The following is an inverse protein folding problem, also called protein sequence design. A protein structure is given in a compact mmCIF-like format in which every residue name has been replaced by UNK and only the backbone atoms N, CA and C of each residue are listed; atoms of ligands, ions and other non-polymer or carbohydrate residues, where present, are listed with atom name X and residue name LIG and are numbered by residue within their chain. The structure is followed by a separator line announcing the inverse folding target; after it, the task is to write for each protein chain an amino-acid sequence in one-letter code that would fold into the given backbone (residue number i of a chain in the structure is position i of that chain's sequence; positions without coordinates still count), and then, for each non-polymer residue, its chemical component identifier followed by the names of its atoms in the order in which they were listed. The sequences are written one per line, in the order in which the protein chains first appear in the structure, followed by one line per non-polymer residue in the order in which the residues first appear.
data_IF_935900875631
#
_entry.id   IF_935900875631
#
_cell.length_a   1.000
_cell.length_b   1.000
_cell.length_c   1.000
_cell.angle_alpha   90.00
_cell.angle_beta   90.00
_cell.angle_gamma   90.00
#
_symmetry.space_group_name_H-M   'P 1'
#
loop_
_entity.id
_entity.type
_entity.pdbx_description
1 polymer ?
#
# COMPACT_ATOMS: atom_id res chain seq x y z
N UNK A 1 -11.34 0.96 -43.91
CA UNK A 1 -11.21 0.96 -42.53
C UNK A 1 -10.70 0.01 -41.70
N UNK A 2 -9.36 -0.32 -41.55
CA UNK A 2 -8.25 -1.34 -40.82
C UNK A 2 -8.49 -1.23 -39.84
N UNK A 3 -8.86 -2.23 -38.51
CA UNK A 3 -9.07 -2.61 -37.72
C UNK A 3 -7.87 -2.72 -37.32
N UNK A 4 -7.24 -1.62 -36.16
CA UNK A 4 -5.89 -1.42 -35.53
C UNK A 4 -6.71 -2.43 -34.27
N UNK A 5 -6.11 -4.04 -34.74
CA UNK A 5 -5.84 -4.72 -33.39
C UNK A 5 -4.86 -4.52 -32.65
N UNK A 6 -5.19 -3.90 -31.01
CA UNK A 6 -4.07 -3.94 -30.18
C UNK A 6 -3.36 -5.03 -29.80
N UNK A 7 -2.46 -5.18 -30.61
CA UNK A 7 -1.29 -6.15 -29.87
C UNK A 7 -1.33 -5.90 -28.27
N UNK A 8 -1.97 -7.18 -27.70
CA UNK A 8 -1.69 -7.09 -26.25
C UNK A 8 -0.05 -7.57 -25.71
N UNK A 9 1.06 -6.24 -25.46
CA UNK A 9 1.90 -6.42 -25.30
C UNK A 9 2.07 -7.47 -24.37
N UNK A 10 3.07 -8.67 -24.85
CA UNK A 10 3.68 -9.80 -24.11
C UNK A 10 4.45 -9.28 -22.81
N UNK A 11 4.31 -8.86 -21.62
CA UNK A 11 4.98 -8.99 -20.61
C UNK A 11 6.15 -9.90 -20.58
N UNK A 12 7.58 -9.26 -20.52
CA UNK A 12 8.59 -10.52 -20.90
C UNK A 12 8.75 -11.11 -19.63
N UNK A 13 8.78 -12.63 -19.87
CA UNK A 13 8.84 -13.41 -18.79
C UNK A 13 10.29 -13.40 -17.87
N UNK A 14 10.82 -12.13 -17.75
CA UNK A 14 12.05 -11.89 -16.49
C UNK A 14 11.74 -11.19 -15.76
N UNK A 15 10.53 -10.23 -15.96
CA UNK A 15 10.14 -9.08 -15.42
C UNK A 15 9.58 -9.29 -13.75
N UNK A 16 9.78 -8.81 -13.20
CA UNK A 16 9.41 -9.01 -11.73
C UNK A 16 8.37 -7.28 -11.15
N UNK A 17 7.66 -8.19 -10.80
CA UNK A 17 6.36 -6.68 -10.43
C UNK A 17 6.40 -7.12 -9.20
N UNK A 18 5.70 -6.21 -8.05
CA UNK A 18 5.40 -6.16 -6.66
C UNK A 18 4.11 -5.26 -6.29
N UNK A 19 3.27 -6.04 -5.70
CA UNK A 19 1.99 -5.12 -4.85
C UNK A 19 2.35 -4.41 -3.59
N UNK A 20 2.10 -3.54 -3.35
CA UNK A 20 2.78 -2.66 -2.36
C UNK A 20 1.40 -2.96 -1.18
N UNK A 21 0.52 -3.29 -1.51
CA UNK A 21 -0.92 -2.96 -1.20
C UNK A 21 -2.62 -3.66 -1.81
N UNK A 22 -2.61 -4.79 -0.94
CA UNK A 22 -3.73 -5.55 -1.30
C UNK A 22 -4.19 -6.42 -0.03
N UNK A 23 -5.12 -6.66 -0.34
CA UNK A 23 -6.43 -7.31 1.01
C UNK A 23 -7.09 -8.78 0.91
N UNK A 24 -5.52 -9.78 0.87
CA UNK A 24 -5.50 -11.16 0.55
C UNK A 24 -6.40 -11.78 1.61
N UNK A 25 -6.79 -11.65 2.02
CA UNK A 25 -7.59 -11.73 3.48
C UNK A 25 -8.93 -12.01 2.81
N UNK A 26 -9.60 -11.23 2.00
CA UNK A 26 -11.17 -11.01 1.21
C UNK A 26 -11.03 -12.00 0.17
N UNK A 27 -10.13 -12.11 -0.54
CA UNK A 27 -10.34 -13.42 -1.19
C UNK A 27 -10.98 -14.90 -0.92
N UNK A 28 -11.95 -15.77 -1.60
CA UNK A 28 -12.20 -16.57 -1.20
C UNK A 28 -11.28 -17.66 -1.22
N UNK A 29 -10.37 -17.79 -2.16
CA UNK A 29 -9.15 -18.34 -1.78
C UNK A 29 -7.65 -17.88 -2.32
N UNK A 30 -7.09 -17.19 -1.48
CA UNK A 30 -5.85 -16.61 -1.15
C UNK A 30 -4.86 -17.08 -1.71
N UNK A 31 -4.56 -18.30 -1.75
CA UNK A 31 -3.46 -18.99 -2.77
C UNK A 31 -3.58 -19.37 -3.20
N UNK A 32 -4.97 -19.57 -4.30
CA UNK A 32 -5.15 -19.47 -5.78
C UNK A 32 -5.01 -18.43 -6.68
N UNK A 33 -5.00 -16.90 -5.66
CA UNK A 33 -4.80 -15.74 -6.41
C UNK A 33 -3.25 -16.11 -6.08
N UNK A 34 -2.54 -15.58 -5.26
CA UNK A 34 -0.87 -15.49 -5.46
C UNK A 34 -0.50 -16.38 -6.21
N UNK A 35 -0.68 -17.59 -6.62
CA UNK A 35 -0.01 -18.83 -7.69
C UNK A 35 -0.72 -17.98 -8.52
N UNK A 36 -1.66 -17.60 -9.06
CA UNK A 36 -2.03 -16.69 -10.18
C UNK A 36 -1.25 -15.38 -10.79
N UNK A 37 -1.14 -14.70 -9.78
CA UNK A 37 -0.62 -13.20 -9.65
C UNK A 37 1.14 -13.90 -9.99
N UNK A 38 1.63 -14.62 -9.52
CA UNK A 38 2.92 -14.82 -9.38
C UNK A 38 2.81 -15.61 -11.42
N UNK A 39 2.50 -16.44 -11.88
CA UNK A 39 2.58 -16.78 -13.04
C UNK A 39 2.47 -15.71 -14.22
N UNK A 40 1.66 -14.26 -13.65
CA UNK A 40 1.40 -13.04 -14.58
C UNK A 40 3.10 -12.54 -14.20
N UNK A 41 4.03 -12.97 -12.80
CA UNK A 41 5.39 -12.40 -12.68
C UNK A 41 5.38 -11.14 -11.34
N UNK A 42 4.06 -11.21 -10.66
CA UNK A 42 3.71 -10.54 -9.45
C UNK A 42 4.88 -10.75 -8.39
N UNK A 43 6.20 -11.03 -8.16
CA UNK A 43 7.51 -11.52 -7.27
C UNK A 43 7.10 -11.50 -5.68
N UNK A 44 6.43 -10.18 -5.55
CA UNK A 44 6.26 -9.63 -3.59
C UNK A 44 4.60 -8.89 -3.55
N UNK A 45 3.99 -9.26 -2.86
CA UNK A 45 3.28 -8.51 -2.25
C UNK A 45 2.77 -8.87 -0.93
N UNK A 46 2.63 -7.38 -0.88
CA UNK A 46 2.17 -6.67 0.84
C UNK A 46 0.91 -6.82 0.74
N UNK A 47 0.39 -7.59 1.67
CA UNK A 47 -1.37 -7.88 2.09
C UNK A 47 -1.06 -7.28 3.79
N UNK A 48 -2.76 -6.06 3.33
CA UNK A 48 -2.81 -5.43 4.72
C UNK A 48 -4.20 -6.40 5.82
N UNK A 49 -3.73 -5.93 7.02
CA UNK A 49 -4.70 -6.28 7.87
C UNK A 49 -5.04 -4.73 8.28
N UNK A 50 -6.86 -4.40 8.72
CA UNK A 50 -7.38 -3.39 9.43
C UNK A 50 -8.14 -3.64 10.29
N UNK A 51 -8.30 -4.92 10.92
CA UNK A 51 -9.08 -4.92 11.98
C UNK A 51 -7.69 -6.11 12.79
N UNK A 52 -8.28 -6.71 14.54
CA UNK A 52 -7.65 -7.78 14.85
C UNK A 52 -7.94 -9.25 14.13
N UNK A 53 -9.16 -9.79 13.92
CA UNK A 53 -9.46 -10.60 12.90
C UNK A 53 -8.50 -10.48 11.78
N UNK A 54 -8.68 -9.67 10.81
CA UNK A 54 -7.49 -10.00 9.88
C UNK A 54 -6.09 -9.81 10.24
N UNK A 55 -5.48 -8.85 11.05
CA UNK A 55 -4.37 -9.15 10.95
C UNK A 55 -3.71 -10.72 11.05
N UNK A 56 -4.84 -11.62 11.74
CA UNK A 56 -4.63 -12.64 12.02
C UNK A 56 -4.32 -13.35 10.57
N UNK A 57 -5.09 -13.63 10.04
CA UNK A 57 -5.75 -14.08 8.82
C UNK A 57 -4.23 -13.82 7.69
N UNK A 58 -4.00 -12.36 7.75
CA UNK A 58 -2.81 -11.87 6.88
C UNK A 58 -1.55 -12.43 7.14
N UNK A 59 -1.54 -12.45 8.93
CA UNK A 59 0.25 -12.91 9.21
C UNK A 59 -0.07 -14.70 9.16
N UNK A 60 -1.15 -15.73 8.92
CA UNK A 60 -0.79 -16.54 8.42
C UNK A 60 -1.05 -16.82 6.91
N UNK A 61 -1.32 -15.89 6.24
CA UNK A 61 -1.42 -16.11 4.88
C UNK A 61 0.11 -15.78 4.60
N UNK A 62 0.86 -14.87 5.07
CA UNK A 62 2.19 -14.00 4.73
C UNK A 62 3.20 -15.10 5.27
N UNK A 63 2.81 -16.84 6.36
CA UNK A 63 3.75 -17.48 6.35
C UNK A 63 4.84 -18.05 4.71
N UNK A 64 3.89 -17.92 3.69
CA UNK A 64 4.42 -18.06 2.58
C UNK A 64 5.30 -17.74 2.10
N UNK A 65 6.18 -18.02 0.92
CA UNK A 65 7.11 -17.04 0.47
C UNK A 65 6.91 -16.39 -0.50
N UNK A 66 7.21 -14.89 -0.45
CA UNK A 66 7.24 -13.59 -1.35
C UNK A 66 6.15 -12.78 -0.82
N UNK A 67 5.68 -13.67 0.34
CA UNK A 67 4.00 -12.32 0.72
C UNK A 67 4.81 -12.05 1.93
N UNK A 68 4.45 -10.58 2.00
CA UNK A 68 4.86 -10.00 3.30
C UNK A 68 2.89 -9.54 3.93
N UNK A 69 3.24 -8.81 5.17
CA UNK A 69 2.05 -8.14 5.80
C UNK A 69 2.42 -7.47 6.91
N UNK A 70 1.19 -6.49 6.49
CA UNK A 70 1.45 -5.79 7.63
C UNK A 70 0.42 -5.39 8.66
N UNK A 71 0.49 -4.88 9.42
CA UNK A 71 -0.51 -4.92 11.00
C UNK A 71 -1.33 -3.85 11.71
N UNK A 72 -2.19 -3.49 11.69
CA UNK A 72 -2.56 -2.47 12.51
C UNK A 72 -3.88 -2.38 12.64
N UNK A 73 -4.83 -1.28 13.50
CA UNK A 73 -6.25 -0.84 13.54
C UNK A 73 -6.10 0.32 12.18
N UNK A 74 -7.26 0.00 11.52
CA UNK A 74 -7.33 0.67 10.33
C UNK A 74 -8.70 2.03 10.66
N UNK A 75 -9.16 2.66 10.25
CA UNK A 75 -10.09 3.84 10.79
C UNK A 75 -11.45 2.96 10.26
N UNK A 76 -11.68 2.30 10.08
CA UNK A 76 -13.14 1.34 9.85
C UNK A 76 -13.30 0.74 11.21
N UNK A 77 -12.07 0.35 12.27
CA UNK A 77 -12.27 -0.50 13.03
C UNK A 77 -11.73 0.29 14.13
N UNK A 78 -12.15 1.96 14.27
CA UNK A 78 -11.42 2.20 15.45
C UNK A 78 -12.08 2.14 16.57
N UNK A 79 -13.73 1.87 16.45
CA UNK A 79 -14.59 1.96 18.11
C UNK A 79 -14.17 0.68 18.56
N UNK A 80 -14.00 -0.69 17.31
CA UNK A 80 -14.75 -1.74 17.77
C UNK A 80 -13.12 -2.66 18.14
N UNK A 81 -11.90 -2.36 17.75
CA UNK A 81 -11.03 -2.90 17.96
C UNK A 81 -9.77 -1.80 18.65
N UNK A 82 -10.49 -0.82 19.15
CA UNK A 82 -9.27 0.29 20.04
C UNK A 82 -8.31 -0.68 21.05
N UNK A 83 -8.72 -1.23 21.55
CA UNK A 83 -7.70 -2.33 22.73
C UNK A 83 -6.96 -3.04 21.87
N UNK A 84 -6.89 -3.05 21.09
CA UNK A 84 -6.02 -4.18 20.25
C UNK A 84 -4.64 -3.74 19.57
N UNK A 85 -4.64 -2.45 19.98
CA UNK A 85 -3.19 -1.65 19.58
C UNK A 85 -2.21 -2.14 20.84
N UNK A 86 -2.21 -2.25 21.82
CA UNK A 86 -1.74 -3.06 22.65
C UNK A 86 -1.21 -4.15 22.07
N UNK A 87 -1.71 -5.50 21.44
CA UNK A 87 -1.32 -6.50 21.05
C UNK A 87 0.02 -6.27 20.01
N UNK A 88 -0.29 -5.12 19.09
CA UNK A 88 0.23 -5.15 17.68
C UNK A 88 2.07 -5.36 17.82
N UNK A 89 2.72 -4.67 19.01
CA UNK A 89 3.78 -4.69 18.84
C UNK A 89 4.79 -6.21 19.66
N UNK A 90 3.56 -7.08 20.37
CA UNK A 90 4.10 -8.61 20.58
C UNK A 90 3.72 -9.51 19.13
N UNK A 91 2.53 -8.67 18.56
CA UNK A 91 2.74 -9.80 17.01
C UNK A 91 3.51 -9.33 16.51
N UNK A 92 4.32 -8.45 16.30
CA UNK A 92 5.21 -8.10 15.35
C UNK A 92 6.34 -8.57 15.29
N UNK A 93 6.61 -9.26 16.93
CA UNK A 93 7.57 -10.15 17.05
C UNK A 93 7.58 -11.61 16.95
N UNK A 94 6.56 -12.12 16.66
CA UNK A 94 5.91 -13.79 15.69
C UNK A 94 6.32 -13.90 14.93
N UNK A 95 6.52 -12.72 13.70
CA UNK A 95 7.24 -13.33 12.65
C UNK A 95 7.83 -12.23 11.54
N UNK A 96 8.48 -12.49 10.99
CA UNK A 96 9.76 -11.69 10.28
C UNK A 96 8.62 -11.49 8.78
N UNK A 97 7.62 -11.83 8.79
CA UNK A 97 6.90 -11.81 7.17
C UNK A 97 6.17 -10.07 7.71
N UNK A 98 5.91 -9.86 9.02
CA UNK A 98 4.99 -8.78 9.38
C UNK A 98 6.28 -7.83 9.03
N UNK A 99 6.49 -6.61 7.98
CA UNK A 99 6.84 -5.74 7.59
C UNK A 99 6.44 -4.51 8.05
N UNK A 100 5.61 -4.24 8.35
CA UNK A 100 5.17 -2.51 8.74
C UNK A 100 3.96 -2.52 9.64
N UNK A 101 3.99 -1.36 9.78
CA UNK A 101 2.33 -1.09 10.81
C UNK A 101 1.62 -0.47 9.77
N UNK A 102 0.25 -0.83 9.60
CA UNK A 102 -0.87 -1.13 8.66
C UNK A 102 -1.86 -1.89 8.30
N UNK A 103 -3.19 -1.78 7.45
CA UNK A 103 -3.21 -0.28 7.41
C UNK A 103 -3.95 0.77 8.30
N UNK A 104 -3.51 2.00 8.58
CA UNK A 104 -3.77 2.74 10.05
C UNK A 104 -4.08 4.17 8.87
N UNK A 105 -4.37 5.22 10.09
CA UNK A 105 -4.96 6.42 9.56
C UNK A 105 -6.39 7.07 10.15
N UNK A 106 -6.94 7.39 9.09
CA UNK A 106 -7.87 8.71 9.39
C UNK A 106 -8.49 8.43 8.03
N UNK A 107 -10.01 8.41 8.12
CA UNK A 107 -10.80 8.38 7.17
C UNK A 107 -12.50 8.77 7.66
N UNK A 108 -12.63 10.32 6.94
CA UNK A 108 -13.97 10.71 7.44
C UNK A 108 -15.05 10.82 7.03
N UNK A 109 -14.94 9.38 5.87
CA UNK A 109 -16.08 8.96 5.36
C UNK A 109 -16.79 8.15 5.78
N UNK A 110 -16.13 7.40 7.28
CA UNK A 110 -16.27 6.62 8.22
C UNK A 110 -16.43 6.99 9.52
N UNK A 111 -16.50 8.50 9.64
CA UNK A 111 -16.56 9.57 11.03
C UNK A 111 -17.84 8.82 11.37
N UNK A 112 -18.81 8.85 11.16
CA UNK A 112 -20.33 8.88 11.53
C UNK A 112 -20.21 7.42 12.25
N UNK A 113 -19.54 6.38 11.71
CA UNK A 113 -19.74 5.40 12.70
C UNK A 113 -18.74 4.99 13.78
N UNK A 114 -17.43 5.57 13.14
CA UNK A 114 -16.31 5.66 13.67
C UNK A 114 -15.53 6.87 14.40
N UNK A 115 -15.44 7.07 15.66
CA UNK A 115 -14.77 8.77 16.10
C UNK A 115 -13.75 9.17 15.62
N UNK A 116 -14.21 10.38 14.98
CA UNK A 116 -12.76 10.78 14.45
C UNK A 116 -11.41 11.08 15.09
N UNK A 117 -11.86 11.74 16.35
CA UNK A 117 -11.19 11.77 17.83
C UNK A 117 -10.43 10.17 18.10
N UNK A 118 -11.12 9.46 18.20
CA UNK A 118 -10.45 7.81 18.28
C UNK A 118 -9.38 7.31 17.39
N UNK A 119 -9.96 8.01 15.88
CA UNK A 119 -9.03 7.47 14.65
C UNK A 119 -7.72 8.37 15.20
N UNK A 120 -7.98 9.39 15.11
CA UNK A 120 -6.71 10.09 15.11
C UNK A 120 -5.41 9.71 16.96
N UNK A 121 -6.03 9.54 17.21
CA UNK A 121 -5.66 9.08 18.89
C UNK A 121 -4.96 7.24 18.79
N UNK A 122 -5.66 6.67 17.69
CA UNK A 122 -4.96 5.01 17.40
C UNK A 122 -4.19 5.63 16.32
N UNK A 123 -4.07 6.49 15.50
CA UNK A 123 -3.23 6.26 14.44
C UNK A 123 -2.23 6.53 15.24
N UNK A 124 -1.95 7.76 16.04
CA UNK A 124 -0.61 8.53 16.67
C UNK A 124 0.26 7.39 17.61
N UNK A 125 -0.97 6.53 17.98
CA UNK A 125 0.12 5.69 18.96
C UNK A 125 0.66 4.59 18.66
N UNK A 126 0.25 4.13 16.76
CA UNK A 126 0.61 3.02 16.11
C UNK A 126 1.92 3.71 15.35
N UNK A 127 1.63 4.74 15.20
CA UNK A 127 3.01 6.32 14.89
C UNK A 127 3.99 5.63 15.51
N UNK A 128 3.80 5.86 16.75
CA UNK A 128 4.76 6.06 17.79
C UNK A 128 5.43 4.93 18.21
N UNK A 129 4.50 3.42 17.87
CA UNK A 129 4.70 1.95 17.70
C UNK A 129 5.81 2.07 15.96
N UNK A 130 5.31 2.34 15.35
CA UNK A 130 6.49 2.24 14.20
C UNK A 130 7.46 3.05 14.15
N UNK A 131 7.81 4.23 14.92
CA UNK A 131 8.60 4.76 14.80
C UNK A 131 9.86 3.90 16.04
N UNK A 132 9.55 3.68 16.84
CA UNK A 132 10.17 2.87 18.15
C UNK A 132 10.51 1.76 17.60
N UNK A 133 10.00 1.07 16.84
CA UNK A 133 10.27 -0.22 16.29
C UNK A 133 11.11 -0.06 14.35
N UNK A 134 11.47 1.01 14.45
CA UNK A 134 11.79 1.83 13.19
C UNK A 134 11.38 0.58 11.81
N UNK A 135 9.96 0.69 11.86
CA UNK A 135 8.84 0.20 11.21
C UNK A 135 8.81 1.15 10.02
N UNK A 136 8.20 0.95 8.70
CA UNK A 136 7.36 1.89 7.87
C UNK A 136 5.71 1.68 8.61
N UNK A 137 4.89 2.80 7.67
CA UNK A 137 3.85 2.71 8.33
C UNK A 137 3.01 2.95 7.06
N UNK A 138 1.93 1.88 6.71
CA UNK A 138 1.02 2.24 5.36
C UNK A 138 -0.03 2.73 5.89
N UNK A 139 -0.51 4.21 5.16
CA UNK A 139 -1.56 5.01 5.75
C UNK A 139 -2.45 4.86 4.65
N UNK A 140 -3.69 5.19 5.05
CA UNK A 140 -4.82 5.60 5.20
C UNK A 140 -5.10 7.02 5.46
N UNK A 141 -5.65 7.62 4.40
CA UNK A 141 -5.82 9.27 4.42
C UNK A 141 -6.86 9.65 3.89
N UNK A 142 -8.43 9.21 3.64
CA UNK A 142 -9.52 9.18 2.93
C UNK A 142 -10.02 10.77 3.65
N UNK A 143 -9.78 12.24 2.75
CA UNK A 143 -10.10 13.47 3.53
C UNK A 143 -9.77 14.31 4.73
N UNK A 144 -8.61 13.46 4.84
CA UNK A 144 -7.65 13.85 6.43
C UNK A 144 -6.13 14.02 6.47
N UNK A 145 -5.74 14.24 4.93
CA UNK A 145 -4.22 14.22 4.41
C UNK A 145 -3.42 15.20 5.22
N UNK A 146 -4.06 16.33 5.22
CA UNK A 146 -3.42 17.58 6.26
C UNK A 146 -3.10 17.09 7.97
N UNK A 147 -4.15 16.42 8.64
CA UNK A 147 -3.82 15.94 9.92
C UNK A 147 -3.31 14.61 9.82
N UNK A 148 -3.14 13.67 9.12
CA UNK A 148 -2.35 12.29 8.58
C UNK A 148 -0.92 13.13 9.11
N UNK A 149 -0.60 14.15 8.00
CA UNK A 149 0.64 14.81 8.01
C UNK A 149 1.58 15.26 8.91
N UNK A 150 0.50 15.86 9.64
CA UNK A 150 0.35 16.39 10.99
C UNK A 150 1.07 15.35 12.01
N UNK A 151 0.05 14.57 12.51
CA UNK A 151 0.46 13.49 13.35
C UNK A 151 2.14 12.78 12.97
N UNK A 152 2.24 12.02 11.87
CA UNK A 152 3.89 12.19 11.18
C UNK A 152 4.78 12.56 11.73
N UNK A 153 4.24 14.16 11.76
CA UNK A 153 5.21 14.85 11.82
C UNK A 153 5.74 15.21 13.30
N UNK A 154 4.51 15.00 14.20
CA UNK A 154 4.74 15.10 15.04
C UNK A 154 5.22 13.60 16.35
N UNK A 155 4.62 12.18 15.61
CA UNK A 155 5.43 11.34 15.73
C UNK A 155 7.00 11.10 15.35
N UNK A 156 7.19 11.60 14.62
CA UNK A 156 8.73 11.91 13.89
C UNK A 156 8.86 10.38 13.24
N UNK A 157 7.82 10.17 12.59
CA UNK A 157 7.50 8.58 11.36
C UNK A 157 8.75 9.38 10.06
N UNK A 158 9.14 8.61 10.32
CA UNK A 158 10.44 8.93 8.54
C UNK A 158 10.36 7.78 7.48
N UNK A 159 9.60 6.62 7.71
CA UNK A 159 9.14 5.95 6.68
C UNK A 159 7.75 5.42 6.75
N UNK A 160 7.15 5.92 5.21
CA UNK A 160 5.75 6.05 5.29
C UNK A 160 5.49 5.73 4.21
N UNK A 161 4.45 4.85 3.55
CA UNK A 161 3.16 4.81 2.35
C UNK A 161 1.77 5.40 2.24
N UNK A 162 2.14 6.44 1.40
CA UNK A 162 0.79 6.40 1.80
C UNK A 162 -0.18 6.08 0.56
N UNK A 163 -0.99 5.06 0.95
CA UNK A 163 -1.67 3.91 -0.23
C UNK A 163 -3.07 4.53 -0.42
N UNK A 164 -3.18 4.33 -1.75
CA UNK A 164 -4.51 4.80 -2.57
C UNK A 164 -4.42 6.61 -3.02
N UNK A 165 -3.18 6.70 -2.60
CA UNK A 165 -3.09 8.90 -2.36
C UNK A 165 -4.39 9.24 -3.25
N UNK A 166 -4.79 10.35 -2.31
CA UNK A 166 -6.22 10.64 -2.57
C UNK A 166 -5.67 12.55 -2.98
N UNK A 167 -4.52 12.76 -2.69
CA UNK A 167 -4.33 14.43 -2.60
C UNK A 167 -3.70 14.65 -3.80
N UNK A 168 -3.63 16.02 -4.42
CA UNK A 168 -3.07 16.50 -5.67
C UNK A 168 -1.21 16.42 -5.77
N UNK A 169 -0.94 16.72 -6.64
CA UNK A 169 0.50 16.78 -7.51
C UNK A 169 1.50 18.06 -6.18
N UNK A 170 1.08 18.77 -5.68
CA UNK A 170 1.64 19.39 -4.42
C UNK A 170 2.02 18.87 -3.16
N UNK A 171 0.67 18.30 -3.09
CA UNK A 171 0.79 17.35 -1.40
C UNK A 171 1.37 16.33 -1.83
N UNK A 172 1.43 15.61 -3.17
CA UNK A 172 2.49 14.49 -3.73
C UNK A 172 3.47 14.78 -3.66
N UNK A 173 4.22 16.16 -3.83
CA UNK A 173 5.95 16.06 -4.25
C UNK A 173 5.90 16.90 -2.33
N UNK A 174 5.10 16.95 -1.48
CA UNK A 174 5.49 17.79 -0.35
C UNK A 174 6.39 16.41 -0.02
N UNK A 175 5.35 15.11 0.54
CA UNK A 175 5.47 14.01 1.02
C UNK A 175 6.60 13.12 0.46
N UNK A 176 6.41 13.20 -0.78
CA UNK A 176 8.06 13.03 -1.60
C UNK A 176 9.40 13.06 -1.39
N UNK A 177 9.32 14.47 -0.74
CA UNK A 177 10.47 15.61 -0.48
C UNK A 177 10.69 14.83 0.67
N UNK A 178 9.69 14.55 1.50
CA UNK A 178 10.04 13.59 3.35
C UNK A 178 10.73 12.63 3.16
N UNK A 179 10.66 12.49 1.78
CA UNK A 179 11.03 10.47 1.69
C UNK A 179 9.89 9.34 1.67
N UNK A 180 8.65 10.04 2.08
CA UNK A 180 7.66 9.36 1.77
C UNK A 180 7.24 9.22 -0.14
N UNK A 181 6.86 7.31 -0.06
CA UNK A 181 6.38 7.02 -0.71
C UNK A 181 4.81 6.90 -1.12
N UNK A 182 4.33 7.38 -2.57
CA UNK A 182 2.62 7.08 -3.16
C UNK A 182 2.28 6.32 -3.46
N UNK A 183 1.74 5.86 -3.44
CA UNK A 183 0.82 4.57 -3.68
C UNK A 183 0.09 4.90 -5.13
N UNK A 184 0.07 4.26 -6.26
CA UNK A 184 -0.54 4.17 -7.63
C UNK A 184 -1.86 2.96 -8.12
N UNK A 185 -3.11 2.63 -7.77
CA UNK A 185 -3.83 1.83 -7.38
C UNK A 185 -4.09 2.23 -9.06
N UNK A 186 -4.79 1.29 -9.58
CA UNK A 186 -5.60 0.93 -10.80
C UNK A 186 -6.07 1.92 -11.81
N UNK A 187 -6.80 2.75 -9.88
CA UNK A 187 -8.27 3.72 -10.47
C UNK A 187 -7.40 5.36 -11.00
N UNK A 188 -7.03 5.16 -12.13
CA UNK A 188 -6.09 5.93 -12.74
C UNK A 188 -7.23 7.31 -13.37
N UNK A 189 -7.72 8.57 -12.25
CA UNK A 189 -7.80 9.29 -12.81
C UNK A 189 -6.59 10.49 -13.73
N UNK A 190 -7.83 11.60 -13.23
CA UNK A 190 -6.54 12.57 -14.43
C UNK A 190 -5.72 13.25 -13.62
N UNK A 191 -6.39 13.13 -11.98
CA UNK A 191 -5.91 13.81 -10.61
C UNK A 191 -4.42 13.24 -10.50
N UNK A 192 -4.36 11.54 -10.55
CA UNK A 192 -3.12 10.60 -10.61
C UNK A 192 -2.37 10.57 -11.76
N UNK A 193 -3.02 10.88 -13.00
CA UNK A 193 -1.70 10.82 -14.08
C UNK A 193 -1.13 12.23 -14.17
N UNK A 194 -1.61 13.47 -13.33
CA UNK A 194 -0.41 14.46 -13.51
C UNK A 194 0.54 13.82 -12.16
N UNK A 195 -0.04 13.48 -10.83
CA UNK A 195 0.89 12.85 -9.58
C UNK A 195 1.97 12.12 -10.24
N UNK A 196 1.76 11.05 -11.20
CA UNK A 196 2.78 10.13 -11.79
C UNK A 196 3.84 11.10 -12.40
N UNK A 197 3.08 11.97 -13.41
CA UNK A 197 4.32 13.34 -14.07
C UNK A 197 5.12 13.65 -12.96
N UNK A 198 5.00 14.52 -12.19
CA UNK A 198 5.28 15.56 -11.27
C UNK A 198 6.28 14.65 -10.33
N UNK A 199 5.54 13.20 -9.74
CA UNK A 199 6.60 12.37 -8.65
C UNK A 199 7.72 12.08 -8.96
N UNK A 200 8.71 11.73 -8.64
CA UNK A 200 9.67 10.80 -9.07
C UNK A 200 9.27 9.85 -9.25
N UNK A 201 10.14 8.92 -9.97
CA UNK A 201 9.78 7.21 -10.22
C UNK A 201 10.54 6.67 -8.65
N UNK A 202 11.83 7.30 -8.00
CA UNK A 202 11.86 6.73 -6.75
C UNK A 202 11.03 7.25 -5.56
N UNK A 203 9.97 7.60 -5.71
CA UNK A 203 8.79 8.23 -4.45
C UNK A 203 7.54 7.78 -4.81
N UNK A 204 7.44 6.91 -6.26
CA UNK A 204 6.29 5.70 -6.46
C UNK A 204 6.27 4.42 -6.08
N UNK A 205 5.44 3.94 -5.84
CA UNK A 205 4.95 2.34 -5.61
C UNK A 205 3.70 2.49 -6.26
N UNK A 206 4.03 0.79 -6.32
CA UNK A 206 2.28 0.37 -7.35
C UNK A 206 1.27 -0.11 -6.51
N UNK A 207 0.32 -0.05 -6.18
CA UNK A 207 -0.57 -1.24 -6.08
C UNK A 207 -1.86 -1.58 -6.51
N UNK A 208 -2.44 -2.25 -6.05
CA UNK A 208 -4.03 -3.17 -6.66
C UNK A 208 -5.20 -2.77 -5.33
N UNK A 209 -4.89 -2.71 -4.44
CA UNK A 209 -6.05 -2.46 -3.54
C UNK A 209 -6.76 -3.52 -3.24
N UNK A 210 -6.66 -4.62 -3.86
CA UNK A 210 -7.88 -5.61 -4.74
C UNK A 210 -7.76 -6.43 -3.14
N UNK A 211 -9.19 -7.03 -3.01
CA UNK A 211 -10.18 -7.22 -4.46
C UNK A 211 -10.98 -6.12 -4.08
N UNK A 212 -10.77 -4.57 -3.79
CA UNK A 212 -11.30 -3.70 -2.90
C UNK A 212 -11.52 -2.60 -4.45
N UNK A 213 -10.64 -2.19 -5.04
CA UNK A 213 -10.48 -1.76 -6.52
C UNK A 213 -9.85 -2.57 -7.46
N UNK A 214 -8.42 -2.91 -7.49
CA UNK A 214 -7.84 -4.05 -8.37
C UNK A 214 -9.09 -5.47 -8.34
N UNK A 215 -8.78 -6.18 -9.15
CA UNK A 215 -9.63 -7.24 -9.01
C UNK A 215 -8.44 -8.19 -8.72
N UNK A 216 -7.30 -8.14 -8.76
CA UNK A 216 -6.13 -9.26 -7.95
C UNK A 216 -5.24 -8.81 -8.24
N UNK A 217 -3.40 -9.09 -7.39
CA UNK A 217 -2.51 -8.82 -6.95
C UNK A 217 -2.28 -8.16 -8.87
N UNK A 218 -2.02 -9.11 -9.85
CA UNK A 218 -1.31 -8.82 -10.93
C UNK A 218 -1.78 -7.70 -11.60
N UNK A 219 -3.07 -6.76 -11.31
CA UNK A 219 -3.34 -5.37 -12.12
C UNK A 219 -2.15 -4.29 -11.88
N UNK A 220 -1.62 -4.45 -10.43
CA UNK A 220 -0.26 -3.48 -10.63
C UNK A 220 0.55 -3.53 -12.28
N UNK A 221 0.57 -4.79 -13.25
CA UNK A 221 1.67 -4.62 -14.59
C UNK A 221 0.47 -3.41 -14.99
N UNK A 222 -0.85 -3.62 -15.39
CA UNK A 222 -0.93 -2.20 -16.36
C UNK A 222 -1.27 -0.93 -15.53
N UNK A 223 -0.98 -0.65 -13.80
CA UNK A 223 -0.53 0.71 -13.62
C UNK A 223 1.45 0.85 -13.98
N UNK A 224 1.70 0.06 -13.94
CA UNK A 224 3.08 0.23 -14.24
C UNK A 224 3.39 0.95 -15.98
N UNK A 225 2.53 0.00 -16.86
CA UNK A 225 1.76 0.42 -18.38
C UNK A 225 1.64 1.93 -18.51
N UNK A 226 1.26 2.63 -17.86
CA UNK A 226 0.27 3.91 -17.56
C UNK A 226 1.70 4.52 -17.19
N UNK A 227 1.84 4.23 -15.84
CA UNK A 227 3.45 5.01 -15.86
C UNK A 227 4.47 4.77 -16.69
N UNK A 228 4.89 3.86 -17.16
CA UNK A 228 5.95 4.13 -18.45
C UNK A 228 5.31 4.62 -19.48
N UNK A 229 4.36 4.70 -19.83
CA UNK A 229 4.02 5.92 -21.02
C UNK A 229 3.65 7.16 -20.41
N UNK A 230 3.45 7.70 -19.19
CA UNK A 230 3.37 8.97 -18.98
C UNK A 230 4.59 9.63 -18.34
N UNK A 231 5.37 8.78 -18.11
CA UNK A 231 6.85 8.96 -18.27
C UNK A 231 7.66 9.41 -18.76
N UNK A 232 6.98 8.47 -20.31
CA UNK A 232 8.48 7.99 -21.29
C UNK A 232 9.47 7.32 -21.23
N UNK A 233 9.50 6.17 -20.35
CA UNK A 233 10.20 4.82 -19.47
C UNK A 233 10.13 3.53 -20.14
N UNK A 234 10.82 3.33 -20.04
CA UNK A 234 10.33 1.55 -19.96
C UNK A 234 9.37 0.90 -19.42
N UNK A 235 8.30 -0.15 -19.47
CA UNK A 235 7.81 -0.93 -18.59
C UNK A 235 8.95 -1.84 -17.73
N UNK A 236 10.43 -2.28 -17.63
CA UNK A 236 11.15 -3.22 -17.36
C UNK A 236 11.91 -1.79 -16.17
N UNK A 237 11.96 -0.29 -16.50
CA UNK A 237 12.14 0.20 -15.72
C UNK A 237 11.59 0.57 -14.29
N UNK A 238 10.09 1.15 -14.95
CA UNK A 238 9.44 0.82 -14.04
C UNK A 238 8.79 -0.17 -12.93
N UNK A 239 8.96 -1.41 -13.38
CA UNK A 239 8.87 -2.54 -12.64
C UNK A 239 9.97 -2.66 -11.79
N UNK A 240 11.30 -2.57 -12.54
CA UNK A 240 12.61 -2.52 -11.12
C UNK A 240 12.75 -1.66 -10.31
N UNK A 241 12.00 -0.33 -10.58
CA UNK A 241 12.09 1.03 -9.85
C UNK A 241 11.41 0.75 -8.78
N UNK A 242 9.45 0.35 -9.27
CA UNK A 242 8.76 0.31 -8.05
C UNK A 242 9.21 -1.10 -7.26
N UNK A 243 9.31 -2.03 -7.97
CA UNK A 243 9.78 -3.48 -6.67
C UNK A 243 11.20 -2.84 -6.19
N UNK A 244 11.99 -2.12 -6.75
CA UNK A 244 13.26 -1.79 -5.75
C UNK A 244 12.45 -0.70 -4.43
N UNK A 245 11.57 0.12 -4.57
CA UNK A 245 11.02 0.59 -3.68
C UNK A 245 10.26 0.29 -2.70
N UNK A 246 9.51 -0.46 -3.02
CA UNK A 246 8.47 -1.60 -2.10
C UNK A 246 9.52 -2.48 -1.28
N UNK A 247 10.73 -2.58 -2.00
CA UNK A 247 11.98 -3.61 -1.26
C UNK A 247 12.62 -2.90 0.01
N UNK A 248 12.86 -1.88 -0.41
CA UNK A 248 13.72 -0.48 -0.09
C UNK A 248 12.68 0.19 1.42
N UNK A 249 11.44 0.39 1.45
CA UNK A 249 10.77 0.55 2.33
C UNK A 249 10.31 -0.53 3.55
N UNK A 250 10.23 -1.31 2.84
CA UNK A 250 9.80 -2.27 3.97
C UNK A 250 11.11 -3.33 4.38
N UNK A 251 12.57 -2.89 3.89
CA UNK A 251 13.22 -4.29 4.21
C UNK A 251 13.53 -5.37 3.88
N UNK A 252 12.84 -5.60 2.42
CA UNK A 252 12.65 -7.37 2.29
C UNK A 252 13.57 -7.19 1.23
#
# INVERSE_FOLDING_TARGET
MQSLTVEKLRVPTHLEFADAHCHLNLFQDPQETVRKAREKGIGTIITAGGSAKDNFECIKIAEREHIFTVIGIGPDFATSDSGYVVEIEGLIRTSMKIVGIGEVGIDVKVADKNDIGLQKELFAKQAEIARRLDMPVVIHSRGALDEVARILAETHVEKALFHFFEGDETQALELAKKGYFISIPPALTGKRKRIIKEVSLSNLVVETDSPIVGETPADVIGVCETIAELKGVSLEEVAAKTTENIRRLFYI
#
